data_IF_468594764813
#
_entry.id   IF_468594764813
#
_cell.length_a   1.000
_cell.length_b   1.000
_cell.length_c   1.000
_cell.angle_alpha   90.00
_cell.angle_beta   90.00
_cell.angle_gamma   90.00
#
_symmetry.space_group_name_H-M   'P 1'
#
loop_
_entity.id
_entity.type
_entity.pdbx_description
1 polymer ?
#
# COMPACT_ATOMS: atom_id res chain seq x y z
N UNK A 1 21.46 -2.53 17.00
CA UNK A 1 21.19 -2.21 15.61
C UNK A 1 20.05 -2.12 14.91
N UNK A 2 19.29 -1.29 14.67
CA UNK A 2 18.56 -1.05 14.28
C UNK A 2 17.50 -2.35 13.20
N UNK A 3 16.80 -2.36 13.45
CA UNK A 3 16.17 -3.39 12.04
C UNK A 3 14.91 -3.51 11.24
N UNK A 4 14.90 -3.27 9.70
CA UNK A 4 14.06 -2.81 9.02
C UNK A 4 13.77 -3.98 8.29
N UNK A 5 12.54 -3.89 7.99
CA UNK A 5 11.86 -5.12 6.76
C UNK A 5 11.24 -4.18 5.22
N UNK A 6 12.09 -4.25 4.31
CA UNK A 6 11.82 -3.88 3.35
C UNK A 6 10.84 -4.59 2.47
N UNK A 7 9.33 -4.50 2.66
CA UNK A 7 8.58 -5.50 1.66
C UNK A 7 8.28 -4.76 0.44
N UNK A 8 8.74 -5.39 -0.98
CA UNK A 8 8.32 -5.02 -2.03
C UNK A 8 7.14 -6.02 -2.63
N UNK A 9 5.83 -5.27 -3.28
CA UNK A 9 4.55 -5.69 -3.81
C UNK A 9 5.12 -5.68 -4.87
N UNK A 10 5.42 -6.37 -5.51
CA UNK A 10 5.47 -6.74 -7.03
C UNK A 10 5.12 -8.29 -8.05
N UNK A 11 4.44 -8.26 -8.49
CA UNK A 11 3.42 -9.68 -9.47
C UNK A 11 4.82 -10.60 -9.86
N UNK A 12 4.48 -11.68 -9.99
CA UNK A 12 5.74 -12.79 -9.92
C UNK A 12 6.33 -13.13 -11.22
N UNK A 13 5.34 -12.13 -12.09
CA UNK A 13 6.24 -12.56 -13.78
C UNK A 13 7.11 -11.52 -13.77
N UNK A 14 6.92 -10.04 -12.99
CA UNK A 14 7.77 -9.14 -13.15
C UNK A 14 9.19 -8.74 -12.69
N UNK A 15 9.65 -9.61 -13.66
CA UNK A 15 11.29 -9.98 -12.98
C UNK A 15 12.24 -9.37 -13.54
N UNK A 16 12.27 -8.17 -14.48
CA UNK A 16 12.73 -6.89 -14.74
C UNK A 16 13.11 -6.16 -13.67
N UNK A 17 11.73 -5.79 -13.09
CA UNK A 17 11.53 -5.09 -12.29
C UNK A 17 11.94 -5.43 -10.60
N UNK A 18 11.62 -6.67 -10.68
CA UNK A 18 12.14 -7.38 -9.28
C UNK A 18 13.70 -7.75 -9.58
N UNK A 19 14.06 -7.48 -10.65
CA UNK A 19 15.93 -7.29 -10.87
C UNK A 19 16.06 -5.77 -10.08
N UNK A 20 15.84 -4.73 -11.02
CA UNK A 20 16.13 -3.33 -10.62
C UNK A 20 15.96 -3.20 -9.36
N UNK A 21 14.82 -3.64 -8.56
CA UNK A 21 14.88 -3.31 -7.04
C UNK A 21 16.31 -4.37 -6.31
N UNK A 22 16.24 -5.19 -6.63
CA UNK A 22 17.13 -6.19 -6.37
C UNK A 22 18.72 -5.53 -6.20
N UNK A 23 18.94 -5.11 -6.97
CA UNK A 23 20.17 -4.49 -7.43
C UNK A 23 19.80 -3.14 -6.60
N UNK A 24 19.04 -2.08 -6.53
CA UNK A 24 18.81 -0.78 -5.79
C UNK A 24 19.19 -1.36 -4.20
N UNK A 25 18.35 -2.55 -3.80
CA UNK A 25 18.95 -3.31 -2.40
C UNK A 25 20.16 -3.23 -2.02
N UNK A 26 20.56 -3.88 -2.73
CA UNK A 26 22.35 -4.38 -2.70
C UNK A 26 22.75 -2.91 -2.17
N UNK A 27 22.67 -1.84 -3.13
CA UNK A 27 23.53 -0.94 -3.44
C UNK A 27 23.42 -0.05 -1.86
N UNK A 28 21.80 -0.14 -1.50
CA UNK A 28 21.20 0.88 0.12
C UNK A 28 22.03 -0.13 0.92
N UNK A 29 21.89 -1.66 1.31
CA UNK A 29 22.68 -2.50 1.89
C UNK A 29 24.44 -1.59 2.05
N UNK A 30 25.10 -1.68 1.53
CA UNK A 30 26.21 -0.86 1.39
C UNK A 30 26.02 0.30 1.69
N UNK A 31 25.14 0.56 1.30
CA UNK A 31 25.90 2.53 1.71
C UNK A 31 24.93 2.42 3.21
N UNK A 32 24.01 1.65 3.61
CA UNK A 32 23.57 2.08 5.30
C UNK A 32 24.08 0.81 6.03
N UNK A 33 25.27 0.70 6.66
CA UNK A 33 26.03 -0.05 7.36
C UNK A 33 25.47 -0.04 8.78
N UNK A 34 25.10 0.53 9.01
CA UNK A 34 24.42 1.00 10.96
C UNK A 34 22.89 0.42 10.99
N UNK A 35 22.80 0.08 9.98
CA UNK A 35 20.95 -0.46 10.27
C UNK A 35 21.21 -1.58 9.42
N UNK A 36 20.45 -2.66 9.93
CA UNK A 36 20.12 -4.03 9.45
C UNK A 36 18.86 -4.17 8.53
N UNK A 37 18.91 -4.17 7.01
CA UNK A 37 17.91 -4.22 6.28
C UNK A 37 18.20 -5.75 5.64
N UNK A 38 16.67 -6.10 6.21
CA UNK A 38 16.39 -7.15 5.35
C UNK A 38 15.15 -6.67 4.40
N UNK A 39 15.17 -7.44 3.43
CA UNK A 39 14.12 -7.41 2.20
C UNK A 39 13.40 -8.42 1.88
N UNK A 40 12.24 -8.67 1.73
CA UNK A 40 11.34 -9.63 0.68
C UNK A 40 10.63 -9.17 -0.35
N UNK A 41 10.52 -10.00 -1.00
CA UNK A 41 9.84 -9.55 -2.33
C UNK A 41 8.30 -9.97 -2.14
N UNK A 42 6.64 -9.59 -2.00
CA UNK A 42 5.74 -9.90 -1.32
C UNK A 42 4.75 -10.19 -2.50
N UNK A 43 4.72 -11.49 -3.00
CA UNK A 43 4.05 -11.82 -4.14
C UNK A 43 2.60 -10.97 -4.45
N UNK A 44 2.17 -9.89 -5.31
CA UNK A 44 1.26 -8.95 -5.21
C UNK A 44 -0.02 -10.08 -5.83
N UNK A 45 -1.53 -9.67 -5.72
CA UNK A 45 -2.49 -10.20 -6.08
C UNK A 45 -2.51 -9.94 -7.43
N UNK A 46 -2.70 -10.91 -8.27
CA UNK A 46 -2.81 -10.37 -9.89
C UNK A 46 -4.41 -10.16 -9.99
N UNK A 47 -4.82 -9.13 -10.24
CA UNK A 47 -6.47 -8.70 -10.15
C UNK A 47 -7.24 -9.66 -11.55
N UNK A 48 -6.66 -9.66 -12.84
CA UNK A 48 -6.59 -10.30 -13.83
C UNK A 48 -7.09 -11.30 -13.56
N UNK A 49 -6.59 -12.29 -12.91
CA UNK A 49 -6.58 -13.88 -12.60
C UNK A 49 -7.91 -14.03 -11.37
N UNK A 50 -8.04 -12.76 -10.98
CA UNK A 50 -9.32 -13.11 -9.77
C UNK A 50 -10.30 -13.92 -10.45
N UNK A 51 -11.14 -14.64 -9.98
CA UNK A 51 -12.20 -15.11 -10.17
C UNK A 51 -13.89 -13.49 -10.23
N UNK A 52 -14.53 -13.49 -11.59
CA UNK A 52 -15.32 -12.61 -11.72
C UNK A 52 -16.29 -11.91 -10.27
N UNK A 53 -16.41 -13.86 -9.43
CA UNK A 53 -17.23 -12.98 -8.40
C UNK A 53 -16.84 -12.36 -7.35
N UNK A 54 -15.25 -12.09 -6.75
CA UNK A 54 -14.17 -11.36 -6.28
C UNK A 54 -14.56 -9.91 -6.46
N UNK A 55 -13.99 -10.13 -7.87
CA UNK A 55 -14.34 -8.75 -8.64
C UNK A 55 -15.64 -8.21 -8.91
N UNK A 56 -16.47 -8.75 -8.97
CA UNK A 56 -18.06 -8.33 -8.77
C UNK A 56 -18.39 -7.76 -7.35
N UNK A 57 -17.93 -8.61 -6.28
CA UNK A 57 -18.56 -7.87 -5.01
C UNK A 57 -17.33 -7.39 -4.09
N UNK A 58 -16.05 -6.89 -5.07
CA UNK A 58 -15.45 -6.03 -4.43
C UNK A 58 -16.09 -4.70 -4.58
N UNK A 59 -16.32 -4.67 -6.28
CA UNK A 59 -17.03 -3.31 -6.67
C UNK A 59 -18.67 -3.04 -6.32
N UNK A 60 -18.94 -4.04 -6.29
CA UNK A 60 -20.73 -3.44 -5.43
C UNK A 60 -20.16 -3.48 -3.82
N UNK A 61 -19.68 -3.45 -3.11
CA UNK A 61 -19.65 -3.15 -1.68
C UNK A 61 -18.90 -1.77 -2.09
N UNK A 62 -17.79 -1.04 -3.21
CA UNK A 62 -16.93 0.22 -3.02
C UNK A 62 -18.61 0.69 -3.45
N UNK A 63 -19.17 0.45 -4.16
CA UNK A 63 -20.54 0.87 -5.04
C UNK A 63 -21.95 1.65 -3.60
N UNK A 64 -21.87 0.93 -2.60
CA UNK A 64 -22.69 1.35 -1.30
C UNK A 64 -21.51 1.73 -0.57
N UNK A 65 -20.23 2.44 -0.66
CA UNK A 65 -20.22 2.75 0.07
C UNK A 65 -19.89 4.79 -0.47
N UNK A 66 -20.62 4.78 -1.30
CA UNK A 66 -21.09 6.39 -1.74
C UNK A 66 -19.54 6.94 -2.02
N UNK A 67 -18.52 5.96 -2.21
CA UNK A 67 -17.43 7.23 -2.91
C UNK A 67 -16.98 6.46 -4.39
N UNK A 68 -17.79 5.57 -5.05
CA UNK A 68 -17.35 5.26 -6.27
C UNK A 68 -17.19 6.74 -7.70
N UNK A 69 -16.38 7.23 -7.80
CA UNK A 69 -16.78 7.91 -9.12
C UNK A 69 -16.63 7.58 -10.71
N UNK A 70 -15.70 5.79 -10.26
CA UNK A 70 -15.35 4.92 -11.02
C UNK A 70 -15.69 3.38 -10.42
N UNK A 71 -15.86 2.27 -11.47
CA UNK A 71 -15.38 0.68 -11.19
C UNK A 71 -14.17 0.89 -10.67
N UNK A 72 -13.74 -0.04 -10.13
CA UNK A 72 -12.46 -0.94 -9.84
C UNK A 72 -11.96 -1.36 -11.40
N UNK A 73 -11.11 -1.28 -11.60
CA UNK A 73 -10.20 -2.32 -12.65
C UNK A 73 -9.86 -3.63 -12.10
N UNK A 74 -9.47 -4.47 -12.59
CA UNK A 74 -9.29 -5.78 -12.04
C UNK A 74 -7.41 -5.59 -11.24
N UNK A 75 -6.76 -5.04 -12.12
CA UNK A 75 -5.50 -4.20 -11.66
C UNK A 75 -5.53 -3.70 -10.53
N UNK A 76 -6.42 -2.35 -9.95
CA UNK A 76 -6.96 -1.93 -8.86
C UNK A 76 -6.96 -2.34 -7.41
N UNK A 77 -8.47 -3.81 -8.38
CA UNK A 77 -8.35 -4.88 -7.46
C UNK A 77 -7.31 -5.53 -6.47
N UNK A 78 -6.32 -5.93 -7.79
CA UNK A 78 -5.18 -6.73 -6.54
C UNK A 78 -4.44 -6.10 -6.42
N UNK A 79 -4.24 -4.43 -6.62
CA UNK A 79 -3.04 -3.50 -5.48
C UNK A 79 -4.06 -3.36 -4.35
N UNK A 80 -5.36 -3.22 -4.30
CA UNK A 80 -6.21 -2.77 -2.99
C UNK A 80 -6.30 -4.55 -1.88
N UNK A 81 -6.07 -5.75 -2.62
CA UNK A 81 -5.75 -6.97 -1.75
C UNK A 81 -4.60 -7.32 -1.23
N UNK A 82 -3.62 -6.99 -2.40
CA UNK A 82 -1.92 -6.90 -1.97
C UNK A 82 -1.61 -6.28 -0.55
N UNK A 83 -1.77 -5.19 -0.36
CA UNK A 83 -1.64 -3.77 0.51
C UNK A 83 -2.73 -4.59 1.44
N UNK A 84 -3.71 -4.71 1.84
CA UNK A 84 -4.94 -5.35 2.84
C UNK A 84 -4.33 -6.55 3.25
N UNK A 85 -3.75 -7.16 2.71
CA UNK A 85 -3.31 -8.93 3.23
C UNK A 85 -1.53 -7.78 3.97
N UNK A 86 -1.01 -7.37 3.28
CA UNK A 86 0.40 -6.83 4.01
C UNK A 86 -0.16 -6.43 5.45
N UNK A 87 -1.52 -5.29 5.63
CA UNK A 87 -1.48 -5.16 6.43
C UNK A 87 -2.38 -5.60 7.34
N UNK A 88 -2.83 -6.74 6.97
CA UNK A 88 -3.43 -7.59 7.96
C UNK A 88 -2.21 -8.48 8.76
N UNK A 89 -1.07 -9.68 7.76
CA UNK A 89 -0.27 -9.96 8.39
C UNK A 89 0.81 -9.21 9.17
N UNK A 90 1.05 -7.53 8.86
CA UNK A 90 1.66 -6.97 10.19
C UNK A 90 0.88 -6.83 11.44
N UNK A 91 -0.23 -6.77 11.45
CA UNK A 91 -0.86 -6.53 12.17
C UNK A 91 -1.71 -7.90 13.15
N UNK A 92 -1.03 -9.20 12.44
CA UNK A 92 -0.86 -10.21 13.30
C UNK A 92 -0.06 -10.09 14.02
N UNK A 93 0.78 -9.91 13.46
CA UNK A 93 2.30 -9.88 13.88
C UNK A 93 3.51 -10.77 13.50
N UNK A 94 2.92 -11.29 12.27
CA UNK A 94 4.61 -11.62 10.90
C UNK A 94 5.48 -10.82 11.26
N UNK A 95 5.59 -9.86 11.51
CA UNK A 95 6.73 -9.07 11.40
C UNK A 95 7.29 -8.17 12.59
N UNK A 96 7.30 -9.17 13.75
CA UNK A 96 7.65 -8.47 15.36
C UNK A 96 8.72 -8.35 15.77
N UNK A 97 9.88 -8.87 14.75
CA UNK A 97 10.88 -8.90 14.96
C UNK A 97 11.81 -7.83 14.29
N UNK A 98 10.92 -6.66 13.72
CA UNK A 98 11.83 -5.39 12.95
C UNK A 98 11.25 -4.29 13.72
N UNK A 99 11.94 -3.68 13.85
CA UNK A 99 11.49 -2.42 14.55
C UNK A 99 10.39 -1.41 13.67
N UNK A 100 11.00 -1.90 12.38
CA UNK A 100 10.03 -1.05 11.32
C UNK A 100 10.02 -1.93 10.02
N UNK A 101 8.86 -1.80 9.45
CA UNK A 101 8.32 -2.02 8.26
C UNK A 101 8.36 -1.03 7.31
N UNK A 102 8.77 -1.10 6.12
CA UNK A 102 8.73 -0.13 5.25
C UNK A 102 8.12 -1.29 3.86
N UNK A 103 6.57 -0.57 3.03
CA UNK A 103 6.03 -1.21 2.19
C UNK A 103 6.91 -0.23 0.82
N UNK A 104 6.75 -1.44 -0.30
CA UNK A 104 7.42 -0.37 -1.68
C UNK A 104 6.85 -0.89 -2.68
N UNK A 105 6.18 -0.49 -3.40
CA UNK A 105 5.95 -1.04 -5.32
C UNK A 105 7.36 -1.32 -6.04
N UNK A 106 6.82 -2.19 -6.73
CA UNK A 106 8.31 -2.88 -7.65
C UNK A 106 8.49 -1.28 -8.82
N UNK A 107 8.08 -0.30 -9.27
CA UNK A 107 8.32 0.65 -9.74
C UNK A 107 9.01 1.64 -9.08
N UNK A 108 9.74 1.78 -7.93
CA UNK A 108 10.23 2.83 -7.21
C UNK A 108 11.82 3.17 -7.82
N UNK A 109 12.26 3.99 -7.77
CA UNK A 109 13.77 4.78 -7.79
C UNK A 109 13.96 5.05 -6.20
N UNK A 110 14.97 4.40 -5.71
CA UNK A 110 15.77 4.79 -4.44
C UNK A 110 16.88 6.46 -4.67
N UNK A 111 16.56 7.08 -3.51
CA UNK A 111 17.26 8.38 -3.37
C UNK A 111 18.10 8.28 -2.58
N UNK A 112 19.20 7.44 -3.17
CA UNK A 112 20.39 7.30 -2.44
C UNK A 112 21.31 8.02 -1.44
N UNK A 113 21.15 9.57 -1.99
CA UNK A 113 21.66 10.66 -1.54
C UNK A 113 21.28 11.06 -0.12
N UNK A 114 20.17 10.90 -0.01
CA UNK A 114 19.20 11.00 1.38
C UNK A 114 18.64 9.99 1.93
N UNK A 115 18.82 8.89 1.43
CA UNK A 115 18.18 7.92 2.03
C UNK A 115 18.41 7.50 3.56
N UNK A 116 19.70 7.12 3.44
CA UNK A 116 20.40 6.96 4.67
C UNK A 116 19.96 7.98 6.27
N UNK A 117 20.35 8.98 5.97
CA UNK A 117 19.46 10.02 7.40
C UNK A 117 18.23 9.93 7.04
N UNK A 118 17.75 10.06 6.02
CA UNK A 118 15.60 10.06 6.24
C UNK A 118 15.19 8.36 7.29
N UNK A 119 15.96 7.47 6.97
CA UNK A 119 15.83 5.96 7.29
C UNK A 119 16.19 5.81 8.83
N UNK A 120 17.48 6.78 9.51
CA UNK A 120 17.69 7.08 10.77
C UNK A 120 16.75 7.90 11.20
N UNK A 121 16.10 8.95 10.53
CA UNK A 121 14.98 9.87 11.48
C UNK A 121 13.60 9.51 11.30
N UNK A 122 13.60 8.28 10.42
CA UNK A 122 12.30 7.38 10.30
C UNK A 122 12.38 6.81 11.80
N UNK A 123 13.40 6.02 12.12
CA UNK A 123 13.64 4.92 13.15
C UNK A 123 13.15 5.52 14.66
N UNK A 124 14.39 7.01 14.85
CA UNK A 124 14.36 8.12 15.82
C UNK A 124 12.59 8.41 16.42
N UNK A 125 12.33 8.56 15.07
CA UNK A 125 10.73 9.83 15.45
C UNK A 125 9.42 8.98 15.41
N UNK A 126 9.89 7.33 14.95
CA UNK A 126 9.17 6.36 14.67
C UNK A 126 7.71 6.75 14.49
N UNK A 127 7.25 7.30 13.44
CA UNK A 127 5.61 7.60 13.81
C UNK A 127 4.97 6.16 13.20
N UNK A 128 3.55 6.26 13.95
CA UNK A 128 2.67 5.53 13.28
C UNK A 128 2.39 5.21 11.65
N UNK A 129 2.35 6.45 10.88
CA UNK A 129 2.39 6.09 9.91
C UNK A 129 3.86 7.20 9.34
N UNK A 130 4.03 6.99 8.14
CA UNK A 130 5.32 8.09 7.52
C UNK A 130 4.88 7.75 6.15
N UNK A 131 4.94 8.95 5.05
CA UNK A 131 5.18 8.95 3.70
C UNK A 131 6.63 8.61 3.53
N UNK A 132 7.44 8.04 2.32
CA UNK A 132 8.92 7.55 1.92
C UNK A 132 8.81 7.73 0.63
N UNK A 133 8.17 8.12 -0.26
CA UNK A 133 8.04 8.61 -1.65
C UNK A 133 6.83 9.28 -1.97
N UNK A 134 7.11 10.44 -3.36
CA UNK A 134 6.28 10.86 -3.69
C UNK A 134 6.18 10.86 -5.34
N UNK A 135 5.42 11.35 -6.22
CA UNK A 135 5.99 12.07 -7.91
C UNK A 135 7.15 13.33 -7.17
N UNK A 136 7.46 12.81 -8.28
CA UNK A 136 8.50 14.27 -8.17
C UNK A 136 8.32 15.75 -7.98
N UNK A 137 8.86 16.00 -6.73
CA UNK A 137 8.56 17.55 -6.59
C UNK A 137 6.74 17.68 -6.34
N UNK A 138 6.04 17.73 -5.52
CA UNK A 138 4.87 17.73 -5.03
C UNK A 138 4.93 19.89 -5.42
N UNK A 139 4.22 20.05 -6.00
CA UNK A 139 3.93 21.59 -6.74
C UNK A 139 3.85 21.95 -5.42
N UNK A 140 4.55 23.08 -4.91
CA UNK A 140 4.94 24.32 -3.55
C UNK A 140 3.27 24.35 -3.33
N UNK A 141 2.75 24.60 -4.34
CA UNK A 141 1.12 25.08 -4.17
C UNK A 141 0.23 24.56 -2.96
N UNK A 142 0.70 23.17 -3.49
CA UNK A 142 -0.09 21.94 -2.71
C UNK A 142 0.49 21.42 -1.44
N UNK A 143 1.58 21.78 -1.09
CA UNK A 143 2.28 21.03 0.03
C UNK A 143 2.26 22.49 0.94
N UNK A 144 1.22 22.21 1.82
CA UNK A 144 1.00 23.24 3.41
C UNK A 144 1.56 22.54 4.57
N UNK A 145 3.12 22.10 4.45
CA UNK A 145 3.97 21.34 4.91
C UNK A 145 4.85 22.46 6.07
N UNK A 146 5.03 21.99 7.09
CA UNK A 146 5.71 22.76 8.21
C UNK A 146 7.11 21.78 8.38
N UNK A 147 8.18 22.86 8.01
CA UNK A 147 9.58 22.07 7.79
C UNK A 147 9.74 22.57 9.38
N UNK A 148 9.64 21.80 10.46
CA UNK A 148 10.73 21.92 11.80
C UNK A 148 12.01 20.97 11.47
N UNK A 149 13.12 20.81 11.15
CA UNK A 149 14.64 20.45 11.27
C UNK A 149 14.27 20.01 9.97
N UNK A 150 14.34 20.45 8.83
CA UNK A 150 14.26 19.76 8.04
C UNK A 150 13.54 18.89 7.54
N UNK A 151 12.53 18.48 8.26
CA UNK A 151 11.59 17.26 8.39
C UNK A 151 10.15 17.92 7.74
N UNK A 152 9.63 17.39 6.48
CA UNK A 152 8.43 17.87 5.85
C UNK A 152 7.42 17.15 6.48
N UNK A 153 6.74 17.52 7.10
CA UNK A 153 5.06 17.06 7.55
C UNK A 153 4.25 17.69 6.30
N UNK A 154 3.04 16.60 5.91
CA UNK A 154 1.78 16.84 4.94
C UNK A 154 0.74 17.16 6.30
N UNK A 155 -0.19 18.32 6.26
CA UNK A 155 -1.26 18.82 6.59
C UNK A 155 -2.31 17.72 5.82
N UNK A 156 -2.70 16.42 6.62
CA UNK A 156 -3.93 16.14 6.40
C UNK A 156 -5.44 16.56 6.26
N UNK A 157 -5.47 17.96 6.69
CA UNK A 157 -7.10 18.74 6.47
C UNK A 157 -6.91 19.75 5.24
N UNK A 158 -6.07 19.37 4.11
CA UNK A 158 -6.00 19.60 3.21
C UNK A 158 -7.02 19.46 1.97
N UNK A 159 -7.16 19.76 0.75
CA UNK A 159 -7.95 19.09 0.10
C UNK A 159 -7.74 17.28 -0.53
N UNK A 160 -8.60 16.79 -0.94
CA UNK A 160 -8.31 15.24 -1.08
C UNK A 160 -7.39 14.73 -1.89
N UNK A 161 -6.50 16.17 -2.90
CA UNK A 161 -5.98 15.40 -4.17
C UNK A 161 -4.62 15.37 -3.69
N UNK A 162 -4.45 15.11 -2.39
CA UNK A 162 -2.85 15.92 -2.08
C UNK A 162 -1.98 14.39 -2.28
N UNK A 163 -2.38 13.31 -1.98
CA UNK A 163 -1.71 11.99 -1.85
C UNK A 163 -3.10 11.07 -2.04
N UNK A 164 -2.54 9.91 -3.46
CA UNK A 164 -2.77 9.23 -3.91
C UNK A 164 -1.80 8.62 -4.56
N UNK A 165 -1.48 7.41 -3.83
CA UNK A 165 -0.48 6.16 -4.72
C UNK A 165 0.12 5.40 -3.24
N UNK A 166 0.21 4.34 -3.15
CA UNK A 166 1.29 3.73 -2.28
C UNK A 166 2.49 2.95 -2.53
N UNK A 167 2.98 3.59 -3.62
CA UNK A 167 4.48 3.06 -3.81
C UNK A 167 5.11 2.82 -3.33
N UNK A 168 4.93 4.13 -1.80
CA UNK A 168 6.42 4.05 -0.73
C UNK A 168 5.92 4.46 0.74
N UNK A 169 5.69 3.48 1.69
CA UNK A 169 5.13 4.01 2.98
C UNK A 169 5.73 3.43 4.00
N UNK A 170 5.43 3.44 5.68
CA UNK A 170 6.07 2.53 6.10
C UNK A 170 5.02 3.07 7.66
N UNK A 171 4.48 2.09 8.21
CA UNK A 171 3.23 1.81 9.60
C UNK A 171 3.79 1.23 10.53
N UNK A 172 3.47 1.59 11.53
CA UNK A 172 3.24 0.76 12.78
C UNK A 172 2.56 -0.64 12.82
N UNK A 173 1.97 -1.60 13.37
CA UNK A 173 1.08 -2.71 14.04
C UNK A 173 -0.20 -2.46 14.08
N UNK A 174 -0.46 -1.64 15.07
CA UNK A 174 -1.23 -0.54 15.48
C UNK A 174 -2.15 0.23 14.00
N UNK A 175 -1.30 1.16 13.41
CA UNK A 175 -1.39 1.83 12.01
C UNK A 175 -2.51 0.96 11.06
N UNK A 176 -1.49 -0.59 10.79
CA UNK A 176 -2.32 -1.52 9.98
C UNK A 176 -3.40 -2.03 10.92
N UNK A 177 -4.01 -1.91 11.93
CA UNK A 177 -5.04 -2.72 12.23
C UNK A 177 -5.86 -1.49 12.48
N UNK A 178 -5.59 -0.32 12.56
CA UNK A 178 -6.72 0.62 12.23
C UNK A 178 -7.17 0.95 10.57
N UNK A 179 -5.83 0.66 10.12
CA UNK A 179 -6.37 0.98 8.27
C UNK A 179 -7.27 -0.06 8.56
N UNK A 180 -7.05 -1.41 9.03
CA UNK A 180 -8.21 -2.59 8.34
C UNK A 180 -9.41 -2.30 8.92
N UNK A 181 -9.76 -2.00 10.18
CA UNK A 181 -11.27 -1.26 10.71
C UNK A 181 -11.56 -0.05 9.62
N UNK A 182 -11.05 0.63 9.94
CA UNK A 182 -11.39 1.83 8.25
C UNK A 182 -12.24 1.17 6.95
N UNK A 183 -10.84 -0.15 6.60
CA UNK A 183 -11.67 -0.82 5.15
C UNK A 183 -12.51 -1.01 5.38
N UNK A 184 -12.91 -1.66 6.58
CA UNK A 184 -13.88 -3.48 6.70
C UNK A 184 -15.18 -2.06 7.14
N UNK A 185 -15.31 -0.81 7.95
CA UNK A 185 -16.35 -0.44 7.98
C UNK A 185 -16.67 0.67 6.47
N UNK A 186 -15.56 0.90 5.64
CA UNK A 186 -15.76 2.18 4.21
C UNK A 186 -15.06 1.08 3.67
N UNK A 187 -15.36 0.81 2.76
CA UNK A 187 -14.50 0.25 1.41
C UNK A 187 -13.92 1.27 0.80
N UNK A 188 -12.69 1.96 0.68
CA UNK A 188 -12.38 3.05 0.01
C UNK A 188 -10.86 2.70 -0.87
N UNK A 189 -10.71 3.53 -1.84
CA UNK A 189 -8.99 3.22 -2.77
C UNK A 189 -8.07 2.85 -1.46
N UNK A 190 -7.42 2.49 -1.69
CA UNK A 190 -6.08 1.89 -0.82
C UNK A 190 -5.70 3.09 -0.45
N UNK A 191 -5.50 3.64 -1.41
CA UNK A 191 -4.55 5.11 -1.45
C UNK A 191 -5.15 6.31 -1.11
N UNK A 192 -6.81 5.94 -0.05
CA UNK A 192 -7.79 7.30 0.28
C UNK A 192 -6.96 7.77 1.73
N UNK A 193 -5.11 7.89 1.58
CA UNK A 193 -4.57 8.47 2.59
C UNK A 193 -5.63 9.39 3.56
N UNK A 194 -6.85 10.42 3.02
CA UNK A 194 -7.57 11.16 3.45
C UNK A 194 -8.76 10.98 4.67
N UNK A 195 -8.67 9.51 4.41
CA UNK A 195 -10.24 8.81 5.27
C UNK A 195 -8.89 8.06 6.11
N UNK A 196 -8.41 6.82 5.66
CA UNK A 196 -7.21 6.33 6.12
C UNK A 196 -6.50 7.39 8.17
N UNK A 197 -6.04 8.06 7.38
CA UNK A 197 -5.09 9.25 7.86
C UNK A 197 -5.77 10.59 8.90
N UNK A 198 -7.39 10.48 8.55
CA UNK A 198 -8.25 11.10 9.21
C UNK A 198 -8.49 11.65 10.29
N UNK A 199 -7.38 11.13 11.58
CA UNK A 199 -7.33 11.26 12.96
C UNK A 199 -6.15 11.84 13.05
N UNK A 200 -5.13 12.06 11.90
CA UNK A 200 -3.78 12.58 12.00
C UNK A 200 -4.46 13.90 11.20
N UNK A 201 -3.44 14.93 12.29
CA UNK A 201 -3.24 16.30 11.58
C UNK A 201 -2.18 16.53 10.91
N UNK A 202 -1.56 15.92 11.17
CA UNK A 202 -0.09 16.07 10.06
C UNK A 202 0.62 14.50 10.16
N UNK A 203 1.42 13.99 8.92
CA UNK A 203 1.83 13.03 8.49
C UNK A 203 3.55 13.40 8.08
N UNK A 204 4.04 12.70 8.84
CA UNK A 204 5.61 12.57 7.83
C UNK A 204 5.97 12.08 6.74
N UNK A 205 6.67 12.55 6.25
CA UNK A 205 7.45 13.21 4.84
C UNK A 205 8.78 12.41 4.52
N UNK A 206 8.89 11.48 4.21
CA UNK A 206 10.67 11.21 4.21
C UNK A 206 10.99 11.19 2.51
N UNK A 207 11.52 11.55 1.81
CA UNK A 207 11.84 11.70 0.25
C UNK A 207 12.88 10.61 -0.07
N UNK A 208 12.58 9.16 0.35
CA UNK A 208 13.36 7.75 0.39
C UNK A 208 13.48 7.31 -1.13
N UNK A 209 11.87 7.73 -1.75
CA UNK A 209 11.83 6.70 -2.75
C UNK A 209 11.07 8.08 -3.91
N UNK A 210 11.52 7.69 -5.52
CA UNK A 210 10.84 8.39 -6.27
C UNK A 210 9.80 7.38 -7.04
N UNK A 211 8.96 8.17 -7.97
CA UNK A 211 8.29 6.60 -9.00
C UNK A 211 8.88 6.80 -10.33
N UNK A 212 9.07 5.45 -11.00
CA UNK A 212 9.36 5.81 -12.08
C UNK A 212 8.04 5.81 -12.92
N UNK A 213 8.80 6.99 -13.51
CA UNK A 213 7.30 7.42 -14.68
C UNK A 213 7.90 6.51 -15.85
N UNK A 214 9.03 6.19 -16.15
CA UNK A 214 9.18 5.78 -17.74
C UNK A 214 8.32 4.43 -17.30
N UNK A 215 8.18 3.88 -16.08
CA UNK A 215 7.64 2.51 -16.19
C UNK A 215 6.47 2.50 -16.05
N UNK A 216 5.41 2.23 -17.53
CA UNK A 216 4.22 1.96 -17.48
C UNK A 216 3.73 1.40 -16.61
N UNK A 217 2.64 1.86 -15.80
CA UNK A 217 1.31 1.83 -15.20
C UNK A 217 0.03 0.92 -15.37
N UNK A 218 0.52 -1.16 -15.21
CA UNK A 218 -0.44 -1.56 -15.43
C UNK A 218 -1.80 -0.97 -15.10
N UNK A 219 -2.58 -0.29 -13.89
CA UNK A 219 -3.06 0.03 -13.18
C UNK A 219 -3.72 1.03 -14.49
N UNK A 220 -3.20 1.90 -15.21
CA UNK A 220 -3.21 3.42 -16.13
C UNK A 220 -4.09 2.61 -17.47
N UNK A 221 -3.35 1.85 -17.52
CA UNK A 221 -4.30 1.28 -19.11
C UNK A 221 -5.60 0.33 -18.43
N UNK A 222 -6.07 -0.56 -17.28
CA UNK A 222 -7.15 -1.01 -17.29
C UNK A 222 -8.34 0.68 -16.38
N UNK A 223 -7.58 1.17 -16.05
CA UNK A 223 -8.63 2.87 -15.59
C UNK A 223 -9.26 3.00 -17.17
N UNK A 224 -8.39 3.37 -18.29
CA UNK A 224 -8.90 3.69 -19.85
C UNK A 224 -10.33 2.73 -19.88
N UNK A 225 -10.42 1.48 -19.68
CA UNK A 225 -11.35 0.55 -20.10
C UNK A 225 -12.35 0.49 -19.22
N UNK A 226 -12.44 0.84 -17.87
CA UNK A 226 -13.41 0.71 -17.04
C UNK A 226 -14.09 2.46 -16.55
N UNK A 227 -13.04 3.51 -16.89
CA UNK A 227 -13.67 4.62 -17.11
C UNK A 227 -15.23 5.18 -17.65
N UNK A 228 -16.51 4.20 -17.34
CA UNK A 228 -17.63 5.08 -17.71
C UNK A 228 -18.08 6.23 -16.68
N UNK A 229 -18.58 7.28 -17.68
CA UNK A 229 -18.73 8.63 -16.86
C UNK A 229 -19.98 8.36 -16.34
N UNK A 230 -19.76 8.71 -14.78
CA UNK A 230 -21.01 8.62 -13.89
C UNK A 230 -22.14 9.50 -14.46
N UNK A 231 -23.29 8.71 -13.89
CA UNK A 231 -24.67 9.20 -14.61
C UNK A 231 -24.83 10.25 -13.01
N UNK A 232 -24.83 11.65 -12.93
CA UNK A 232 -25.07 12.62 -12.01
C UNK A 232 -26.17 12.21 -11.03
N UNK A 233 -27.09 11.97 -12.00
CA UNK A 233 -28.72 11.73 -11.04
C UNK A 233 -28.91 11.18 -9.93
N UNK A 234 -28.53 9.88 -9.93
CA UNK A 234 -28.31 8.33 -8.77
C UNK A 234 -27.96 9.16 -7.45
N UNK A 235 -27.18 10.08 -6.85
CA UNK A 235 -26.12 10.03 -5.91
C UNK A 235 -26.92 10.07 -4.63
N UNK A 236 -28.27 10.81 -4.39
CA UNK A 236 -28.56 11.24 -3.41
C UNK A 236 -29.95 10.37 -2.75
N UNK A 237 -30.52 9.37 -3.69
CA UNK A 237 -31.42 8.31 -3.28
C UNK A 237 -30.43 6.99 -2.31
N UNK A 238 -29.00 6.57 -2.74
CA UNK A 238 -28.36 5.60 -2.12
C UNK A 238 -27.72 5.64 -1.09
N UNK A 239 -28.00 7.03 -0.46
CA UNK A 239 -26.25 7.48 0.84
C UNK A 239 -27.50 6.44 1.85
N UNK A 240 -28.74 6.57 2.23
CA UNK A 240 -29.47 5.82 3.74
C UNK A 240 -29.69 4.47 3.81
N UNK A 241 -30.19 3.88 2.15
CA UNK A 241 -30.19 2.29 2.45
C UNK A 241 -28.72 1.71 2.54
N UNK A 242 -27.65 2.58 2.43
CA UNK A 242 -26.39 2.04 2.43
C UNK A 242 -25.98 1.08 3.39
N UNK A 243 -25.83 2.12 4.50
CA UNK A 243 -24.95 1.61 5.92
C UNK A 243 -25.22 0.84 6.59
N UNK A 244 -27.03 0.08 6.22
CA UNK A 244 -27.06 -1.13 7.15
C UNK A 244 -26.66 -2.57 6.38
N UNK A 245 -26.87 -2.05 5.13
CA UNK A 245 -26.48 -3.58 4.09
C UNK A 245 -24.65 -3.36 4.62
N UNK A 246 -24.39 -2.41 4.57
CA UNK A 246 -22.73 -2.31 4.52
C UNK A 246 -22.09 -2.89 5.24
N UNK A 247 -22.94 -2.87 6.83
CA UNK A 247 -22.39 -3.76 8.14
C UNK A 247 -22.86 -4.87 7.73
N UNK A 248 -23.79 -5.27 7.68
CA UNK A 248 -24.15 -6.88 7.31
C UNK A 248 -22.80 -7.84 6.19
N UNK A 249 -23.05 -7.32 5.27
CA UNK A 249 -21.81 -7.72 4.22
C UNK A 249 -20.29 -7.60 4.61
N UNK A 250 -19.98 -6.48 5.79
CA UNK A 250 -18.98 -5.96 6.04
C UNK A 250 -18.41 -7.40 6.82
N UNK A 251 -19.03 -8.20 7.48
CA UNK A 251 -18.56 -9.38 8.90
C UNK A 251 -18.67 -10.45 7.83
N UNK A 252 -19.75 -10.39 6.89
CA UNK A 252 -18.85 -11.69 6.07
C UNK A 252 -17.92 -11.40 5.58
N UNK A 253 -17.87 -10.82 4.64
CA UNK A 253 -16.27 -10.16 3.86
C UNK A 253 -15.18 -10.76 4.85
N UNK A 254 -15.00 -10.42 5.83
CA UNK A 254 -13.97 -10.39 6.33
C UNK A 254 -13.21 -11.74 6.84
N UNK A 255 -14.34 -12.74 7.14
CA UNK A 255 -14.10 -13.98 6.90
C UNK A 255 -13.44 -14.90 5.85
N UNK A 256 -14.12 -14.02 4.52
CA UNK A 256 -14.06 -14.36 3.51
C UNK A 256 -12.19 -13.89 2.80
N UNK A 257 -12.09 -12.82 3.26
CA UNK A 257 -11.10 -11.67 2.54
C UNK A 257 -9.53 -12.45 3.73
N UNK A 258 -10.15 -12.72 4.60
CA UNK A 258 -9.01 -13.86 6.02
C UNK A 258 -8.90 -14.55 5.16
N UNK A 259 -9.56 -15.58 5.05
CA UNK A 259 -9.84 -16.84 4.42
C UNK A 259 -8.72 -17.02 3.22
N UNK A 260 -9.46 -16.02 2.00
CA UNK A 260 -8.57 -15.72 0.85
C UNK A 260 -6.77 -15.83 0.94
N UNK A 261 -6.54 -14.75 2.32
CA UNK A 261 -5.49 -14.04 2.50
C UNK A 261 -4.18 -15.28 2.86
N UNK A 262 -5.22 -16.16 4.23
CA UNK A 262 -4.49 -17.55 4.51
C UNK A 262 -4.53 -18.60 3.47
N UNK A 263 -4.96 -18.93 2.49
CA UNK A 263 -4.68 -19.39 1.35
C UNK A 263 -3.92 -19.12 0.65
N UNK A 264 -3.70 -18.36 0.57
CA UNK A 264 -2.63 -17.11 -0.33
C UNK A 264 -1.40 -17.36 0.14
N UNK A 265 -1.36 -17.18 1.41
CA UNK A 265 -0.44 -17.62 2.10
C UNK A 265 0.26 -18.97 2.53
N UNK A 266 -0.70 -19.81 2.66
CA UNK A 266 -0.32 -21.34 3.25
C UNK A 266 0.37 -21.90 1.41
N UNK A 267 -0.07 -21.27 0.33
CA UNK A 267 0.40 -21.63 -0.89
C UNK A 267 1.58 -21.16 -0.87
N UNK A 268 1.80 -19.86 -0.63
CA UNK A 268 3.22 -19.13 -1.36
C UNK A 268 4.35 -19.85 -0.15
N UNK A 269 3.86 -20.35 1.01
CA UNK A 269 5.17 -21.10 2.06
C UNK A 269 5.25 -22.30 1.52
N UNK A 270 4.28 -23.17 0.97
CA UNK A 270 4.65 -24.00 0.10
C UNK A 270 5.86 -24.02 -1.15
N UNK A 271 5.59 -22.82 -1.55
CA UNK A 271 6.56 -22.83 -2.97
C UNK A 271 7.98 -22.45 -2.42
N UNK A 272 7.98 -21.76 -1.11
CA UNK A 272 9.10 -21.47 -0.77
C UNK A 272 10.02 -22.12 0.12
N UNK A 273 9.67 -23.18 0.55
CA UNK A 273 10.07 -24.58 1.51
C UNK A 273 10.80 -25.05 0.30
N UNK A 274 9.81 -25.45 -0.64
CA UNK A 274 10.49 -25.87 -2.10
C UNK A 274 12.14 -25.42 -2.80
N UNK A 275 11.92 -23.74 -2.44
CA UNK A 275 13.32 -23.75 -2.92
C UNK A 275 14.61 -23.40 -1.76
N UNK A 276 14.44 -24.00 -0.75
CA UNK A 276 15.99 -23.45 0.17
C UNK A 276 16.27 -25.04 0.39
N UNK A 277 15.93 -26.09 -0.32
CA UNK A 277 16.20 -27.72 -0.23
C UNK A 277 16.75 -27.56 -1.29
N UNK A 278 16.51 -27.10 -2.42
CA UNK A 278 17.98 -27.66 -3.82
C UNK A 278 18.94 -26.95 -3.55
N UNK A 279 19.69 -26.32 -2.73
CA UNK A 279 20.98 -25.38 -2.67
C UNK A 279 21.98 -26.45 -1.55
N UNK A 280 21.61 -27.39 -0.98
CA UNK A 280 22.22 -28.09 0.09
C UNK A 280 22.90 -29.62 -0.56
N UNK A 281 22.75 -30.01 -1.99
CA UNK A 281 23.22 -31.09 -2.70
C UNK A 281 24.61 -30.37 -3.72
#
# INVERSE_FOLDING_TARGET
MAKILILCVSLKDSKTRQDNISHQIQILKQAVSDIQIDFHFFEAVYGKKLPPEYLSFIDLRRQFSGLCDHALGPSEIGCFLSHMILWQRHAQGDYMQYDRIIIIEDDVIFNFNQIHEKLISLIETNPSFAFLGGHSQPSRRRIRGYTSQDQLYFNMSGPKDLYTATFAYSLTREQARIFIEKQIKRLTYIDDWKYLLQKHNTVPFYFCFEHDDEIPSSIASDRQNFMKKPNRFKKNYRKIRNDLVSRIISLFLFKKIIRLSTFIAANNNRLNISVDNKSKD
#
